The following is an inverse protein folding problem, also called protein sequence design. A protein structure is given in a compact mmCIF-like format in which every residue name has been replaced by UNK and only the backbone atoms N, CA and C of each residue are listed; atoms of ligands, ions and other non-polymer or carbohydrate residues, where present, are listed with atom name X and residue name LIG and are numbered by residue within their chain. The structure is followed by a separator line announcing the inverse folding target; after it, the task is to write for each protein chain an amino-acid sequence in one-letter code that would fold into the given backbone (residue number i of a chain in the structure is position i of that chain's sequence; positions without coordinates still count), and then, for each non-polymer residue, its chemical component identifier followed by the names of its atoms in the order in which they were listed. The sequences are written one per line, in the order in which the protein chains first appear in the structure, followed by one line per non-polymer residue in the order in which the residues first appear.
data_IF_253116898690
#
_entry.id   IF_253116898690
#
_cell.length_a   1.000
_cell.length_b   1.000
_cell.length_c   1.000
_cell.angle_alpha   90.00
_cell.angle_beta   90.00
_cell.angle_gamma   90.00
#
_symmetry.space_group_name_H-M   'P 1'
#
loop_
_entity.id
_entity.type
_entity.pdbx_description
1 polymer ?
#
# COMPACT_ATOMS: atom_id res chain seq x y z
N UNK A 1 -3.83 -21.12 7.36
CA UNK A 1 -3.60 -20.01 7.22
C UNK A 1 -3.17 -19.38 6.12
N UNK A 2 -3.49 -18.45 5.44
CA UNK A 2 -2.57 -18.18 3.65
C UNK A 2 -1.37 -17.61 4.70
N UNK A 3 -0.07 -17.88 4.14
CA UNK A 3 0.91 -16.93 4.07
C UNK A 3 1.39 -15.58 4.45
N UNK A 4 0.86 -14.60 5.25
CA UNK A 4 1.00 -13.73 4.78
C UNK A 4 2.46 -12.63 3.81
N UNK A 5 1.99 -12.20 2.85
CA UNK A 5 3.36 -11.55 2.24
C UNK A 5 4.38 -11.00 2.59
N UNK A 6 5.92 -11.44 3.27
CA UNK A 6 6.46 -10.56 4.15
C UNK A 6 7.05 -9.57 2.78
N UNK A 7 6.18 -7.93 3.27
CA UNK A 7 6.73 -6.89 2.30
C UNK A 7 7.86 -6.24 2.70
N UNK A 8 8.84 -5.91 2.33
CA UNK A 8 9.98 -4.73 1.99
C UNK A 8 10.01 -3.72 1.24
N UNK A 9 10.72 -2.59 1.65
CA UNK A 9 10.54 -1.83 0.99
C UNK A 9 12.09 -0.98 1.38
N UNK A 10 12.85 -0.48 0.05
CA UNK A 10 13.84 0.01 0.05
C UNK A 10 13.28 1.42 -0.40
N UNK A 11 14.57 2.85 0.09
CA UNK A 11 14.16 3.88 -0.39
C UNK A 11 15.29 4.06 -1.38
N UNK A 12 14.56 4.44 -2.77
CA UNK A 12 15.72 4.98 -4.05
C UNK A 12 15.71 6.44 -4.29
N UNK A 13 16.54 7.18 -4.22
CA UNK A 13 16.01 8.46 -3.67
C UNK A 13 15.24 9.08 -3.54
N UNK A 14 14.15 9.70 -3.63
CA UNK A 14 13.13 10.43 -2.86
C UNK A 14 12.17 9.50 -2.82
N UNK A 15 11.70 8.26 -3.52
CA UNK A 15 10.74 6.76 -3.38
C UNK A 15 11.01 6.27 -2.85
N UNK A 16 10.09 5.16 -2.27
CA UNK A 16 9.95 3.86 -2.10
C UNK A 16 9.37 2.92 -2.66
N UNK A 17 10.36 1.61 -3.16
CA UNK A 17 10.55 0.32 -4.01
C UNK A 17 9.83 -0.78 -3.06
N UNK A 18 8.54 -1.18 -3.18
CA UNK A 18 8.63 -2.37 -2.79
C UNK A 18 9.62 -3.42 -3.50
N UNK A 19 10.97 -4.13 -2.30
CA UNK A 19 11.73 -5.19 -3.03
C UNK A 19 10.81 -6.40 -3.73
N UNK A 20 11.52 -7.24 -4.21
CA UNK A 20 10.56 -8.49 -5.04
C UNK A 20 10.23 -9.58 -3.80
N UNK A 21 8.97 -9.39 -3.88
CA UNK A 21 8.35 -10.92 -3.29
C UNK A 21 8.42 -11.68 -3.93
N UNK A 22 8.51 -12.87 -3.72
CA UNK A 22 7.82 -13.96 -4.20
C UNK A 22 6.97 -14.67 -4.63
N UNK A 23 6.15 -14.60 -5.92
CA UNK A 23 4.63 -14.91 -6.10
C UNK A 23 4.10 -13.99 -5.99
N UNK A 24 4.75 -12.78 -6.10
CA UNK A 24 4.36 -11.03 -6.52
C UNK A 24 4.29 -10.98 -7.90
N UNK A 25 3.72 -10.42 -9.10
CA UNK A 25 4.05 -10.01 -9.99
C UNK A 25 4.57 -8.42 -10.15
N UNK A 26 5.43 -7.85 -11.47
CA UNK A 26 5.88 -7.07 -11.62
C UNK A 26 4.62 -6.09 -11.22
N UNK A 27 3.45 -6.08 -11.89
CA UNK A 27 2.77 -5.16 -12.40
C UNK A 27 2.09 -4.28 -10.62
N UNK A 28 1.47 -5.28 -9.44
CA UNK A 28 1.29 -5.36 -8.25
C UNK A 28 2.94 -4.41 -7.59
N UNK A 29 3.69 -5.20 -7.87
CA UNK A 29 5.11 -4.42 -7.42
C UNK A 29 4.63 -2.57 -7.88
N UNK A 30 4.79 -2.58 -8.72
CA UNK A 30 4.34 -1.00 -9.64
C UNK A 30 3.50 -0.12 -9.27
N UNK A 31 2.54 -1.02 -8.81
CA UNK A 31 1.52 -0.40 -8.42
C UNK A 31 1.46 -0.13 -6.89
N UNK A 32 2.17 -0.85 -6.10
CA UNK A 32 2.92 -0.42 -4.80
C UNK A 32 3.61 0.88 -4.23
N UNK A 33 4.63 0.53 -5.59
CA UNK A 33 5.63 1.84 -6.02
C UNK A 33 4.78 3.22 -6.19
N UNK A 34 3.89 3.40 -6.74
CA UNK A 34 3.54 4.80 -7.03
C UNK A 34 2.25 4.99 -6.17
N UNK A 35 1.57 3.81 -5.73
CA UNK A 35 0.76 4.62 -4.69
C UNK A 35 1.41 4.97 -3.52
N UNK A 36 3.08 4.61 -3.37
CA UNK A 36 3.53 5.04 -2.24
C UNK A 36 4.08 6.69 -2.62
N UNK A 37 4.66 6.81 -3.82
CA UNK A 37 4.88 8.29 -4.12
C UNK A 37 4.05 9.36 -3.11
N UNK A 38 2.70 9.41 -3.27
CA UNK A 38 2.25 10.90 -2.74
C UNK A 38 2.58 10.70 -0.67
N UNK A 39 2.61 9.36 0.00
CA UNK A 39 3.54 9.67 0.89
C UNK A 39 4.85 10.21 1.13
N UNK A 40 5.57 10.45 -0.10
CA UNK A 40 7.03 11.11 -0.02
C UNK A 40 7.75 10.49 1.08
N UNK A 41 8.53 11.09 1.70
CA UNK A 41 9.41 10.68 3.24
C UNK A 41 8.39 10.66 4.96
N UNK A 42 7.43 10.62 4.42
CA UNK A 42 6.43 10.82 6.20
C UNK A 42 6.02 9.36 6.37
N UNK A 43 6.10 8.78 7.18
CA UNK A 43 5.72 8.01 7.59
C UNK A 43 4.38 7.87 8.77
N UNK A 44 4.41 9.25 9.31
CA UNK A 44 2.68 9.72 9.59
C UNK A 44 1.38 9.62 8.65
N UNK A 45 2.09 9.81 7.73
CA UNK A 45 1.29 10.13 6.31
C UNK A 45 0.86 8.66 5.39
N UNK A 46 1.67 7.42 5.70
CA UNK A 46 1.06 6.15 5.89
C UNK A 46 0.18 5.56 6.86
N UNK A 47 0.90 5.86 8.19
CA UNK A 47 -0.50 5.20 8.88
C UNK A 47 -2.05 6.17 9.17
N UNK A 48 -2.04 7.78 8.78
CA UNK A 48 -3.38 8.18 8.51
C UNK A 48 -3.94 7.58 7.57
N UNK A 49 -3.11 7.27 6.66
CA UNK A 49 -3.70 6.08 5.17
C UNK A 49 -4.66 5.04 6.31
N UNK A 50 -3.73 4.42 6.72
CA UNK A 50 -4.26 3.04 7.08
C UNK A 50 -5.66 3.52 7.82
N UNK A 51 -5.38 4.54 9.05
CA UNK A 51 -6.26 4.53 9.87
C UNK A 51 -7.50 4.94 9.09
N UNK A 52 -7.60 5.50 8.18
CA UNK A 52 -8.71 6.02 7.63
C UNK A 52 -9.50 4.94 6.62
N UNK A 53 -8.10 4.31 6.07
CA UNK A 53 -8.45 2.93 5.07
C UNK A 53 -10.10 2.11 6.31
N UNK A 54 -9.15 1.89 7.20
CA UNK A 54 -10.04 0.84 8.11
C UNK A 54 -11.27 1.16 8.87
N UNK A 55 -11.54 2.98 9.52
CA UNK A 55 -12.71 3.74 9.58
C UNK A 55 -13.60 3.35 8.32
N UNK A 56 -13.58 3.71 7.57
CA UNK A 56 -14.11 3.24 5.60
C UNK A 56 -14.39 1.74 5.88
N UNK A 57 -13.46 1.02 6.17
CA UNK A 57 -14.40 -0.29 5.80
C UNK A 57 -14.47 -0.78 6.91
N UNK A 58 -14.47 -0.92 8.31
CA UNK A 58 -15.73 -0.53 8.98
C UNK A 58 -17.10 0.25 9.23
N UNK A 59 -17.12 1.12 8.71
CA UNK A 59 -18.23 1.84 8.31
C UNK A 59 -19.15 1.11 7.55
N UNK A 60 -18.52 0.99 5.95
CA UNK A 60 -19.14 1.15 4.32
C UNK A 60 -18.55 -0.29 4.25
N UNK A 61 -18.22 -1.32 5.15
CA UNK A 61 -17.61 -2.73 5.09
C UNK A 61 -17.40 -3.12 2.91
N UNK A 62 -17.74 -4.04 2.23
CA UNK A 62 -17.21 -4.06 0.97
C UNK A 62 -17.82 -2.92 0.03
N UNK A 63 -18.30 -1.55 0.35
CA UNK A 63 -18.58 -0.67 -0.20
C UNK A 63 -17.44 0.89 -0.01
N UNK A 64 -16.49 0.19 0.86
CA UNK A 64 -15.51 0.91 1.25
C UNK A 64 -14.83 1.39 0.31
N UNK A 65 -14.06 2.67 -0.05
CA UNK A 65 -13.63 3.16 -1.43
C UNK A 65 -12.62 4.34 -0.79
N UNK A 66 -11.90 4.26 -0.91
CA UNK A 66 -10.67 5.60 -0.37
C UNK A 66 -10.13 5.93 -1.96
N UNK A 67 -9.60 7.15 -2.01
CA UNK A 67 -9.04 7.57 -3.11
C UNK A 67 -7.76 8.43 -2.65
N UNK A 68 -6.67 8.28 -3.55
CA UNK A 68 -5.20 9.07 -3.49
C UNK A 68 -5.24 9.77 -4.40
N UNK A 69 -3.83 10.19 -4.46
CA UNK A 69 -3.77 11.26 -5.57
C UNK A 69 -3.23 10.27 -7.06
N UNK A 70 -2.81 9.06 -6.39
CA UNK A 70 -2.54 7.91 -7.59
C UNK A 70 -2.84 7.24 -7.83
N UNK A 71 -4.06 6.38 -6.73
CA UNK A 71 -4.91 5.37 -6.85
C UNK A 71 -6.08 5.21 -6.31
N UNK A 72 -7.21 4.68 -6.55
CA UNK A 72 -8.34 4.39 -5.90
C UNK A 72 -8.48 3.35 -5.49
N UNK A 73 -8.94 3.18 -4.17
CA UNK A 73 -8.89 1.57 -3.11
C UNK A 73 -10.13 1.22 -3.08
N UNK A 74 -10.43 0.30 -3.62
CA UNK A 74 -11.96 -0.34 -3.10
C UNK A 74 -11.88 -1.76 -2.19
N UNK A 75 -12.87 -1.79 -1.46
CA UNK A 75 -13.29 -3.13 -0.62
C UNK A 75 -13.76 -3.85 -1.63
N UNK A 76 -13.52 -5.25 -1.57
CA UNK A 76 -14.00 -6.18 -2.70
C UNK A 76 -15.10 -7.59 -1.52
N UNK A 77 -15.95 -8.49 -1.59
CA UNK A 77 -16.25 -9.21 -1.13
C UNK A 77 -15.08 -10.19 -0.64
N UNK A 78 -15.24 -10.98 0.31
CA UNK A 78 -13.93 -11.90 0.84
C UNK A 78 -12.91 -11.71 1.12
N UNK A 79 -13.03 -10.20 1.42
CA UNK A 79 -11.79 -9.25 2.11
C UNK A 79 -10.16 -9.02 1.10
N UNK A 80 -11.08 -8.75 -0.16
CA UNK A 80 -10.11 -8.94 -1.25
C UNK A 80 -9.89 -6.97 -1.20
N UNK A 81 -9.17 -6.40 -1.64
CA UNK A 81 -8.78 -5.16 -2.20
C UNK A 81 -8.81 -4.76 -3.54
N UNK A 82 -9.45 -3.83 -4.40
CA UNK A 82 -8.80 -3.66 -5.32
C UNK A 82 -7.74 -1.90 -5.91
N UNK A 83 -7.02 -2.45 -6.55
CA UNK A 83 -6.21 -1.09 -6.31
C UNK A 83 -6.04 -0.82 -7.84
N UNK A 84 -7.07 0.15 -7.99
CA UNK A 84 -7.59 0.80 -9.57
C UNK A 84 -6.25 2.32 -9.94
N UNK A 85 -5.60 2.39 -10.89
CA UNK A 85 -4.53 3.10 -10.50
C UNK A 85 -5.85 4.32 -11.67
N UNK A 86 -5.11 5.51 -11.30
CA UNK A 86 -5.77 6.76 -12.10
C UNK A 86 -5.27 7.67 -13.30
N UNK A 87 -3.85 7.22 -13.67
CA UNK A 87 -3.53 7.33 -14.83
C UNK A 87 -2.89 6.62 -15.67
N UNK A 88 -3.53 5.57 -16.15
CA UNK A 88 -2.79 4.49 -16.96
C UNK A 88 -1.36 4.35 -16.98
N UNK A 89 -0.75 4.28 -15.05
CA UNK A 89 0.70 3.49 -15.33
C UNK A 89 0.99 2.59 -14.65
N UNK A 90 -0.13 1.68 -14.19
CA UNK A 90 -0.04 0.34 -13.89
C UNK A 90 -1.80 -0.14 -14.12
N UNK A 91 -1.70 -1.47 -14.34
CA UNK A 91 -2.98 -2.24 -14.67
C UNK A 91 -3.82 -2.49 -12.85
N UNK A 92 -4.88 -1.96 -13.24
CA UNK A 92 -5.53 -2.73 -12.27
C UNK A 92 -5.57 -3.91 -11.17
N UNK A 93 -5.13 -4.14 -9.89
CA UNK A 93 -4.76 -5.52 -9.34
C UNK A 93 -6.20 -5.41 -8.13
N UNK A 94 -5.83 -6.81 -7.95
CA UNK A 94 -6.75 -7.26 -6.91
C UNK A 94 -5.29 -8.10 -5.86
N UNK A 95 -5.54 -7.47 -4.74
CA UNK A 95 -4.49 -8.64 -3.63
C UNK A 95 -5.59 -8.80 -2.32
N UNK A 96 -5.62 -9.85 -1.36
CA UNK A 96 -5.68 -9.92 -0.21
C UNK A 96 -5.58 -8.65 0.96
N UNK A 97 -6.56 -8.09 1.93
CA UNK A 97 -7.11 -6.67 2.40
C UNK A 97 -5.41 -7.16 3.21
N UNK A 98 -5.27 -8.60 3.42
CA UNK A 98 -4.63 -8.40 4.91
C UNK A 98 -3.01 -8.06 4.23
N UNK A 99 -2.53 -8.69 3.26
CA UNK A 99 -1.68 -8.60 2.20
C UNK A 99 -1.21 -6.99 2.18
N UNK A 100 -2.53 -6.31 1.89
CA UNK A 100 -2.82 -4.21 1.58
C UNK A 100 -2.18 -4.03 2.16
N UNK A 101 -2.81 -4.30 3.79
CA UNK A 101 -2.38 -3.42 4.90
C UNK A 101 -0.63 -3.91 5.69
N UNK A 102 -0.58 -5.33 5.65
CA UNK A 102 0.95 -5.51 5.64
C UNK A 102 1.97 -4.96 4.73
N UNK A 103 2.00 -4.43 3.21
CA UNK A 103 2.46 -3.56 2.57
C UNK A 103 2.76 -2.12 3.28
N UNK A 104 1.52 -1.80 3.77
CA UNK A 104 1.56 -0.65 3.68
C UNK A 104 2.76 -0.41 5.51
N UNK A 105 2.17 -0.97 6.10
CA UNK A 105 2.84 -1.39 7.48
C UNK A 105 4.45 -1.49 7.66
N UNK A 106 4.93 -2.39 6.32
CA UNK A 106 6.25 -2.62 5.94
C UNK A 106 6.56 -0.98 5.23
N UNK A 107 5.69 -0.40 4.45
CA UNK A 107 6.34 0.76 4.10
C UNK A 107 6.57 2.33 5.00
N UNK A 108 5.70 2.01 6.01
CA UNK A 108 5.57 2.74 7.35
C UNK A 108 6.85 2.84 8.14
N UNK A 109 6.98 1.16 8.52
CA UNK A 109 8.14 0.80 8.88
C UNK A 109 9.36 1.28 9.04
N UNK A 110 9.70 1.34 7.24
CA UNK A 110 11.30 1.42 6.50
C UNK A 110 11.25 3.04 6.37
N UNK A 111 9.92 3.71 6.30
CA UNK A 111 9.89 5.14 6.09
C UNK A 111 10.88 5.40 8.36
N UNK A 112 9.84 4.96 9.05
CA UNK A 112 10.65 5.28 10.34
C UNK A 112 12.02 4.85 10.34
N UNK A 113 12.08 3.42 10.28
CA UNK A 113 13.79 3.51 10.28
C UNK A 113 14.64 4.51 9.53
N UNK A 114 14.25 4.60 8.66
CA UNK A 114 15.33 5.77 7.79
C UNK A 114 14.99 7.07 8.23
N UNK A 115 14.37 7.53 9.17
CA UNK A 115 14.02 8.91 9.94
C UNK A 115 14.68 8.84 10.79
N UNK A 116 14.80 7.66 11.67
CA UNK A 116 16.05 7.41 12.63
C UNK A 116 17.61 7.53 12.35
N UNK A 117 18.01 7.34 11.20
CA UNK A 117 19.15 7.68 10.98
C UNK A 117 19.64 8.86 10.27
N UNK A 118 19.05 9.90 10.64
CA UNK A 118 19.55 10.85 10.35
C UNK A 118 19.97 12.14 11.33
N UNK A 119 20.08 11.09 12.35
CA UNK A 119 20.43 12.14 14.39
C UNK A 119 21.93 11.88 14.26
#
# INVERSE_FOLDING_TARGET
MPEQAQWTFRRQERFWKPERTPGVDDNTLLGLELFAVPFGTRAWSVRDFIEVWREHREKDGDSAVLASTAAVIRAQEGGLVRICDRYGQFRDFVMEEADFEAALEALEAAMRAHSGQAG
#
